data_IF_987469301939
#
_entry.id   IF_987469301939
#
_cell.length_a   1.000
_cell.length_b   1.000
_cell.length_c   1.000
_cell.angle_alpha   90.00
_cell.angle_beta   90.00
_cell.angle_gamma   90.00
#
_symmetry.space_group_name_H-M   'P 1'
#
loop_
_entity.id
_entity.type
_entity.pdbx_description
1 polymer ?
#
# COMPACT_ATOMS: atom_id res chain seq x y z
N UNK A 1 -24.17 21.28 -7.42
CA UNK A 1 -24.06 20.35 -6.50
C UNK A 1 -22.80 19.86 -7.37
N UNK A 2 -21.67 19.77 -6.38
CA UNK A 2 -20.16 18.91 -7.10
C UNK A 2 -20.61 17.49 -6.76
N UNK A 3 -20.06 16.88 -8.18
CA UNK A 3 -20.61 15.41 -8.76
C UNK A 3 -19.42 14.50 -7.28
N UNK A 4 -19.87 14.15 -6.71
CA UNK A 4 -19.19 13.53 -5.46
C UNK A 4 -17.94 11.98 -6.48
N UNK A 5 -16.62 12.76 -6.73
CA UNK A 5 -16.29 11.05 -7.44
C UNK A 5 -15.37 10.32 -6.04
N UNK A 6 -16.26 9.42 -6.23
CA UNK A 6 -15.10 8.18 -5.43
C UNK A 6 -13.91 7.81 -6.57
N UNK A 7 -12.93 7.57 -5.65
CA UNK A 7 -11.66 6.92 -6.31
C UNK A 7 -11.18 5.60 -5.43
N UNK A 8 -11.50 4.80 -6.51
CA UNK A 8 -11.12 3.34 -6.50
C UNK A 8 -9.74 3.55 -6.50
N UNK A 9 -8.96 2.13 -5.04
CA UNK A 9 -7.56 2.46 -5.57
C UNK A 9 -7.12 0.89 -5.63
N UNK A 10 -5.96 0.09 -6.42
CA UNK A 10 -5.42 -0.95 -5.81
C UNK A 10 -4.20 -1.16 -6.26
N UNK A 11 -3.09 -1.76 -5.83
CA UNK A 11 -1.82 -2.10 -5.83
C UNK A 11 -1.62 -3.14 -5.29
N UNK A 12 -0.11 -3.61 -4.72
CA UNK A 12 0.50 -4.23 -3.93
C UNK A 12 0.93 -3.47 -2.78
N UNK A 13 0.51 -3.46 -1.88
CA UNK A 13 1.43 -3.38 -0.42
C UNK A 13 2.46 -3.73 0.06
N UNK A 14 2.98 -4.77 -0.11
CA UNK A 14 4.14 -5.93 -0.23
C UNK A 14 4.09 -6.72 -1.11
N UNK A 15 5.64 -6.97 -1.54
CA UNK A 15 5.86 -8.27 -1.64
C UNK A 15 6.90 -9.38 -1.70
N UNK A 16 6.38 -10.36 -2.02
CA UNK A 16 6.99 -11.15 -1.10
C UNK A 16 8.73 -11.65 -1.83
N UNK A 17 9.40 -12.04 -0.86
CA UNK A 17 10.73 -12.13 -1.13
C UNK A 17 11.81 -11.26 -1.45
N UNK A 18 11.09 -9.84 -1.16
CA UNK A 18 12.08 -9.03 -1.69
C UNK A 18 12.22 -7.81 -0.38
N UNK A 19 13.46 -7.76 -0.39
CA UNK A 19 14.20 -7.18 0.80
C UNK A 19 13.20 -5.78 1.09
N UNK A 20 12.94 -4.93 1.77
CA UNK A 20 12.73 -3.50 2.21
C UNK A 20 13.80 -2.65 2.57
N UNK A 21 13.52 -1.38 2.85
CA UNK A 21 14.20 -0.55 3.07
C UNK A 21 15.07 -0.61 4.51
N UNK A 22 14.28 -1.07 5.81
CA UNK A 22 14.40 -1.76 6.84
C UNK A 22 15.27 -3.58 7.20
N UNK A 23 15.68 -3.64 5.87
CA UNK A 23 16.43 -5.46 5.86
C UNK A 23 15.13 -6.43 6.17
N UNK A 24 13.47 -5.87 5.68
CA UNK A 24 12.92 -7.08 6.35
C UNK A 24 12.64 -7.28 4.88
N UNK A 25 12.26 -8.93 4.68
CA UNK A 25 11.28 -9.59 3.91
C UNK A 25 10.56 -10.44 4.22
N UNK A 26 9.65 -10.19 3.68
CA UNK A 26 8.05 -10.42 3.73
C UNK A 26 8.08 -11.78 3.22
N UNK A 27 7.60 -13.14 3.88
CA UNK A 27 7.45 -14.36 3.28
C UNK A 27 6.08 -14.34 3.01
N UNK A 28 5.73 -15.78 1.91
CA UNK A 28 4.31 -16.04 1.60
C UNK A 28 3.81 -16.70 2.94
N UNK A 29 2.34 -16.30 2.94
CA UNK A 29 1.74 -16.70 4.13
C UNK A 29 2.05 -15.89 5.50
N UNK A 30 2.67 -14.88 5.54
CA UNK A 30 2.86 -13.86 6.63
C UNK A 30 1.79 -13.25 6.81
N UNK A 31 1.03 -12.89 6.13
CA UNK A 31 -0.04 -12.38 6.19
C UNK A 31 -1.52 -13.33 6.81
N UNK A 32 -1.27 -14.39 6.57
CA UNK A 32 -2.78 -15.14 6.46
C UNK A 32 -3.32 -14.81 7.96
N UNK A 33 -2.37 -15.31 9.07
CA UNK A 33 -3.24 -15.42 10.27
C UNK A 33 -4.15 -14.19 10.83
N UNK A 34 -3.17 -13.02 10.38
CA UNK A 34 -3.58 -11.67 10.76
C UNK A 34 -4.84 -11.17 9.92
N UNK A 35 -4.90 -11.77 8.58
CA UNK A 35 -6.02 -11.55 7.96
C UNK A 35 -7.48 -12.33 8.20
N UNK A 36 -6.80 -13.22 8.64
CA UNK A 36 -8.08 -14.53 9.45
C UNK A 36 -8.61 -14.01 10.21
N UNK A 37 -8.18 -13.59 11.65
CA UNK A 37 -8.21 -12.77 12.48
C UNK A 37 -8.69 -12.19 12.60
N UNK A 38 -8.68 -10.85 12.04
CA UNK A 38 -9.16 -9.31 11.98
C UNK A 38 -10.00 -9.33 10.87
N UNK A 39 -10.01 -9.76 9.78
CA UNK A 39 -10.71 -9.17 8.66
C UNK A 39 -10.34 -7.79 8.01
N UNK A 40 -10.56 -8.31 6.82
CA UNK A 40 -9.92 -7.04 5.99
C UNK A 40 -10.72 -5.45 6.90
N UNK A 41 -11.60 -5.30 6.84
CA UNK A 41 -12.59 -4.25 7.36
C UNK A 41 -12.05 -3.62 8.96
N UNK A 42 -10.95 -4.49 9.55
CA UNK A 42 -10.07 -4.14 10.78
C UNK A 42 -8.98 -3.52 10.22
N UNK A 43 -8.44 -3.40 9.36
CA UNK A 43 -7.09 -2.85 8.61
C UNK A 43 -7.40 -1.40 8.31
N UNK A 44 -6.76 -0.46 8.69
CA UNK A 44 -6.86 0.88 8.05
C UNK A 44 -6.54 1.40 7.23
N UNK A 45 -7.49 2.62 6.31
CA UNK A 45 -6.12 2.85 5.37
C UNK A 45 -5.83 4.44 5.63
N UNK A 46 -4.28 4.17 6.02
CA UNK A 46 -4.39 5.65 6.74
C UNK A 46 -3.22 6.65 5.38
N UNK A 47 -2.96 7.81 5.86
CA UNK A 47 -2.01 9.00 5.44
C UNK A 47 -0.65 8.72 6.11
N UNK A 48 0.45 8.35 5.19
CA UNK A 48 1.92 8.96 6.00
C UNK A 48 1.81 7.88 7.11
N UNK A 49 0.93 7.22 7.72
CA UNK A 49 1.36 6.10 9.23
C UNK A 49 0.98 6.97 9.72
N UNK A 50 -0.12 7.65 10.26
CA UNK A 50 -0.58 9.11 10.82
C UNK A 50 -1.77 8.00 11.16
N UNK A 51 -2.14 7.86 12.72
CA UNK A 51 -3.69 7.23 12.84
C UNK A 51 -4.00 7.98 13.35
N UNK A 52 -4.52 9.34 13.41
CA UNK A 52 -5.17 10.52 13.34
C UNK A 52 -5.57 10.88 11.78
N UNK A 53 -4.97 10.44 10.80
CA UNK A 53 -5.34 10.26 9.40
C UNK A 53 -6.26 9.19 8.87
N UNK A 54 -6.82 8.53 8.93
CA UNK A 54 -7.76 7.67 7.76
C UNK A 54 -8.26 8.31 6.72
N UNK A 55 -8.06 7.91 6.05
CA UNK A 55 -8.47 8.36 4.24
C UNK A 55 -9.57 7.40 3.73
N UNK A 56 -9.37 6.32 3.84
CA UNK A 56 -10.70 5.24 2.74
C UNK A 56 -10.54 3.93 3.76
N UNK A 57 -11.07 3.29 3.02
CA UNK A 57 -11.41 1.47 3.13
C UNK A 57 -11.00 0.74 2.49
N UNK A 58 -10.22 0.14 2.83
CA UNK A 58 -9.94 -1.42 2.19
C UNK A 58 -10.84 -2.08 1.69
N UNK A 59 -11.69 -2.57 0.22
CA UNK A 59 -12.48 -3.74 -0.03
C UNK A 59 -11.89 -4.85 0.17
N UNK A 60 -10.97 -4.78 -0.63
CA UNK A 60 -10.17 -6.48 -0.82
C UNK A 60 -9.00 -6.53 -0.01
N UNK A 61 -8.41 -7.31 0.79
CA UNK A 61 -6.91 -7.31 1.04
C UNK A 61 -6.51 -9.12 1.13
N UNK A 62 -5.88 -9.39 0.16
CA UNK A 62 -5.45 -10.72 0.17
C UNK A 62 -4.09 -11.11 -0.63
N UNK A 63 -3.62 -12.68 0.24
CA UNK A 63 -2.08 -12.52 -0.49
C UNK A 63 -2.45 -13.44 -2.06
N UNK A 64 -1.60 -13.35 -2.56
CA UNK A 64 -1.34 -13.98 -4.33
C UNK A 64 0.28 -14.63 -4.46
N UNK A 65 0.47 -14.98 -5.32
CA UNK A 65 2.07 -15.21 -5.50
C UNK A 65 3.01 -14.43 -5.36
N UNK A 66 2.19 -12.76 -5.75
CA UNK A 66 3.60 -12.16 -6.09
C UNK A 66 3.82 -11.46 -4.58
N UNK A 67 2.21 -11.51 -3.50
CA UNK A 67 2.72 -10.33 -2.47
C UNK A 67 1.37 -9.89 -1.41
N UNK A 68 0.93 -8.97 -1.59
CA UNK A 68 -0.03 -8.66 -0.69
C UNK A 68 -0.79 -7.56 -1.48
N UNK A 69 -1.90 -7.94 -2.15
CA UNK A 69 -2.79 -7.05 -3.19
C UNK A 69 -3.93 -6.61 -2.38
N UNK A 70 -4.04 -5.11 -2.62
CA UNK A 70 -4.95 -4.28 -2.07
C UNK A 70 -6.14 -3.56 -2.86
N UNK A 71 -7.23 -3.54 -3.09
CA UNK A 71 -8.23 -2.99 -3.39
C UNK A 71 -9.01 -2.05 -2.54
N UNK A 72 -9.54 -0.40 -2.29
CA UNK A 72 -9.59 0.45 -2.05
C UNK A 72 -10.46 1.54 -2.19
N UNK A 73 -11.08 2.32 -1.35
CA UNK A 73 -11.43 3.64 -1.69
C UNK A 73 -11.47 4.76 -0.65
N UNK A 74 -11.07 5.92 -1.79
CA UNK A 74 -11.21 7.34 -0.79
C UNK A 74 -12.64 7.45 0.52
N UNK A 75 -12.53 8.27 1.10
CA UNK A 75 -13.88 8.45 1.42
C UNK A 75 -14.21 9.38 1.37
N UNK A 76 -15.51 9.55 0.32
CA UNK A 76 -15.84 10.33 -0.28
C UNK A 76 -16.07 12.04 0.71
N UNK A 77 -15.47 13.04 0.28
CA UNK A 77 -16.21 14.86 1.30
C UNK A 77 -14.89 15.16 2.26
N UNK A 78 -14.00 13.58 2.70
CA UNK A 78 -12.94 13.79 3.70
C UNK A 78 -11.98 14.84 2.66
N UNK A 79 -11.49 15.78 3.45
CA UNK A 79 -10.45 16.77 2.66
C UNK A 79 -9.61 16.26 2.26
N UNK A 80 -9.04 16.18 3.54
CA UNK A 80 -7.46 15.03 3.37
C UNK A 80 -7.49 14.01 1.82
N UNK A 81 -9.12 13.27 1.84
CA UNK A 81 -9.21 12.35 1.08
C UNK A 81 -9.01 12.68 -0.62
N UNK A 82 -9.36 14.38 -0.60
CA UNK A 82 -9.26 14.70 -1.90
C UNK A 82 -8.37 14.92 -2.43
N UNK A 83 -7.56 15.99 -1.62
CA UNK A 83 -6.10 15.77 -1.67
C UNK A 83 -5.15 14.68 -2.01
N UNK A 84 -5.30 13.40 -1.48
CA UNK A 84 -4.83 12.79 -1.73
C UNK A 84 -4.66 12.16 -3.17
N UNK A 85 -6.21 12.41 -3.68
CA UNK A 85 -6.28 12.02 -4.75
C UNK A 85 -6.20 12.81 -5.88
N UNK A 86 -6.17 13.90 -5.56
CA UNK A 86 -5.61 15.22 -6.42
C UNK A 86 -4.07 14.68 -7.07
N UNK A 87 -3.27 14.39 -5.75
CA UNK A 87 -1.61 14.02 -5.86
C UNK A 87 -1.24 12.57 -6.30
N UNK A 88 -2.29 11.91 -6.18
CA UNK A 88 -1.86 10.58 -6.60
C UNK A 88 -2.45 10.48 -8.94
N UNK A 89 -3.85 11.29 -8.36
CA UNK A 89 -4.22 11.61 -10.19
C UNK A 89 -2.71 12.05 -11.08
N UNK A 90 -2.08 13.02 -10.29
CA UNK A 90 -0.84 13.93 -10.54
C UNK A 90 0.53 13.15 -10.57
N UNK A 91 0.67 11.82 -10.38
CA UNK A 91 1.90 11.23 -9.77
C UNK A 91 3.14 11.74 -9.40
N UNK A 92 1.97 12.10 -8.20
CA UNK A 92 3.19 13.18 -6.96
C UNK A 92 3.06 12.04 -5.70
N UNK A 93 2.29 11.18 -5.57
CA UNK A 93 1.98 10.28 -4.72
C UNK A 93 1.63 9.12 -4.71
N UNK A 94 2.07 7.89 -5.00
CA UNK A 94 1.67 6.11 -5.62
C UNK A 94 2.26 5.09 -4.82
N UNK A 95 2.98 5.21 -3.31
CA UNK A 95 3.67 4.38 -2.65
C UNK A 95 2.18 3.66 -1.64
N UNK A 96 3.12 2.45 -1.19
CA UNK A 96 2.07 1.32 -0.86
C UNK A 96 3.56 1.40 0.53
N UNK A 97 2.39 1.30 1.85
CA UNK A 97 3.45 1.01 2.88
C UNK A 97 2.68 0.06 4.23
N UNK A 98 2.93 -0.86 4.61
CA UNK A 98 2.33 -1.99 5.92
C UNK A 98 2.40 -1.38 7.10
N UNK A 99 2.17 -0.87 8.04
CA UNK A 99 1.39 -0.93 9.08
C UNK A 99 1.64 -2.49 9.75
N UNK A 100 2.49 -2.97 11.14
CA UNK A 100 2.37 -4.05 11.38
C UNK A 100 3.44 -4.14 12.48
N UNK A 101 3.12 -5.25 13.34
CA UNK A 101 3.86 -6.19 14.32
C UNK A 101 4.33 -7.52 14.14
N UNK A 102 5.44 -7.54 14.10
CA UNK A 102 6.24 -9.25 14.13
C UNK A 102 5.28 -9.92 14.76
N UNK A 103 5.28 -11.08 14.87
CA UNK A 103 4.65 -12.58 15.36
C UNK A 103 6.13 -13.39 15.29
N UNK A 104 6.42 -13.81 14.00
CA UNK A 104 7.47 -14.41 14.16
C UNK A 104 8.34 -13.85 12.84
N UNK A 105 9.88 -13.96 12.72
CA UNK A 105 10.38 -14.06 12.13
C UNK A 105 12.12 -14.80 12.65
N UNK A 106 12.29 -14.72 11.73
CA UNK A 106 14.32 -15.44 11.77
C UNK A 106 14.94 -14.57 11.07
N UNK A 107 15.80 -14.42 11.96
CA UNK A 107 17.35 -13.05 11.47
C UNK A 107 18.32 -13.57 10.96
N UNK A 108 19.05 -13.31 9.68
CA UNK A 108 20.47 -13.64 10.12
C UNK A 108 21.40 -12.61 10.19
N UNK A 109 22.08 -13.42 11.40
CA UNK A 109 22.87 -12.26 11.94
C UNK A 109 24.09 -11.56 11.00
N UNK A 110 24.66 -12.65 10.31
CA UNK A 110 25.95 -12.38 9.39
C UNK A 110 25.11 -10.96 8.31
N UNK A 111 24.09 -11.19 7.98
CA UNK A 111 23.39 -10.33 6.85
C UNK A 111 22.40 -8.88 7.71
N UNK A 112 22.05 -9.03 8.83
CA UNK A 112 21.35 -8.38 9.72
C UNK A 112 19.92 -8.44 9.37
N UNK A 113 19.58 -9.13 7.62
CA UNK A 113 18.33 -9.36 7.63
C UNK A 113 17.30 -9.83 8.14
N UNK A 114 15.94 -9.96 8.19
CA UNK A 114 14.67 -10.47 8.44
C UNK A 114 13.88 -10.73 8.06
N UNK A 115 13.75 -12.74 8.38
CA UNK A 115 12.77 -13.07 6.85
C UNK A 115 11.26 -13.35 7.80
N UNK A 116 10.30 -12.73 7.55
CA UNK A 116 9.03 -12.46 8.55
C UNK A 116 7.93 -13.55 8.03
N UNK A 117 7.64 -14.45 8.92
CA UNK A 117 6.85 -15.54 8.46
C UNK A 117 5.82 -15.27 8.88
N UNK A 118 5.20 -14.29 9.92
CA UNK A 118 4.05 -14.28 10.76
C UNK A 118 4.19 -12.74 11.67
N UNK A 119 3.00 -11.83 10.69
CA UNK A 119 2.85 -10.58 10.94
C UNK A 119 1.57 -10.22 11.45
N UNK A 120 1.30 -9.53 12.14
CA UNK A 120 -0.36 -8.85 12.83
C UNK A 120 -0.58 -7.87 11.90
N UNK A 121 -0.64 -7.23 10.97
CA UNK A 121 -1.36 -6.50 9.99
C UNK A 121 -2.31 -5.36 10.19
N UNK A 122 -1.89 -4.15 10.62
CA UNK A 122 -2.89 -3.13 11.97
C UNK A 122 -3.22 -2.12 10.12
N UNK A 123 -2.99 -1.31 9.68
CA UNK A 123 -2.70 -0.70 8.80
C UNK A 123 -2.03 -0.67 7.04
N UNK A 124 -2.51 -0.03 6.38
CA UNK A 124 -2.16 -0.29 4.90
C UNK A 124 -2.22 1.40 4.26
N UNK A 125 -0.81 2.08 4.47
CA UNK A 125 -0.79 3.93 4.42
C UNK A 125 -0.84 3.89 2.67
N UNK A 126 -1.43 4.93 2.46
CA UNK A 126 -0.86 5.95 1.46
C UNK A 126 0.14 6.80 1.71
N UNK A 127 1.45 6.53 0.88
CA UNK A 127 2.78 7.22 1.35
C UNK A 127 3.36 7.47 0.28
N UNK A 128 4.01 8.75 0.75
CA UNK A 128 4.98 9.46 -0.29
C UNK A 128 6.35 8.30 -0.78
N UNK A 129 6.89 7.74 0.48
CA UNK A 129 8.66 7.27 0.51
C UNK A 129 7.81 5.41 1.23
N UNK A 130 7.18 4.53 0.25
CA UNK A 130 7.26 3.32 1.12
C UNK A 130 8.56 2.78 1.25
N UNK A 131 8.42 1.94 2.48
CA UNK A 131 9.58 1.29 2.83
C UNK A 131 10.14 0.04 1.84
N UNK A 132 9.13 -0.18 0.99
CA UNK A 132 9.33 -1.23 0.30
C UNK A 132 9.28 -0.70 -1.19
N UNK A 133 9.95 -0.39 -2.04
CA UNK A 133 10.29 0.61 -2.90
C UNK A 133 9.01 0.37 -4.45
N UNK A 134 8.95 -0.76 -4.68
CA UNK A 134 7.81 -1.86 -5.03
C UNK A 134 6.43 -1.50 -4.94
N UNK A 135 6.68 -1.35 -3.82
CA UNK A 135 5.00 -1.41 -2.87
C UNK A 135 3.83 0.03 -3.58
N UNK A 136 3.22 -0.23 -4.95
CA UNK A 136 2.73 1.01 -5.09
C UNK A 136 1.06 0.51 -5.75
N UNK A 137 0.54 1.84 -5.94
CA UNK A 137 -0.77 1.80 -6.23
C UNK A 137 -0.33 1.79 -7.83
N UNK A 138 -1.14 0.30 -8.52
CA UNK A 138 -0.82 0.52 -9.73
C UNK A 138 -1.74 0.60 -10.50
N UNK A 139 -3.26 0.76 -10.15
CA UNK A 139 -4.89 1.35 -11.26
C UNK A 139 -5.45 2.06 -10.17
N UNK A 140 -5.92 3.12 -10.94
CA UNK A 140 -6.86 4.18 -10.23
C UNK A 140 -8.25 4.04 -11.15
N UNK A 141 -9.43 4.38 -9.82
CA UNK A 141 -10.48 4.29 -10.94
C UNK A 141 -11.30 5.58 -10.34
N UNK A 142 -11.73 6.24 -11.12
CA UNK A 142 -12.50 7.42 -10.44
C UNK A 142 -13.94 7.44 -11.57
N UNK A 143 -15.02 7.23 -10.65
CA UNK A 143 -15.88 7.39 -11.24
C UNK A 143 -16.74 8.54 -11.24
N UNK A 144 -17.01 9.30 -11.97
CA UNK A 144 -17.53 10.40 -11.93
C UNK A 144 -19.15 9.64 -12.36
N UNK A 145 -19.96 11.21 -11.95
CA UNK A 145 -21.48 10.35 -12.32
C UNK A 145 -21.44 10.11 -13.97
N UNK A 146 -21.08 9.00 -15.01
CA UNK A 146 -22.31 9.16 -15.86
C UNK A 146 -20.76 8.51 -16.84
N UNK A 147 -19.54 8.89 -16.49
CA UNK A 147 -17.99 8.38 -17.15
C UNK A 147 -17.13 7.49 -16.25
N UNK A 148 -16.82 6.36 -16.89
CA UNK A 148 -16.04 5.53 -16.01
C UNK A 148 -14.47 5.90 -16.89
N UNK A 149 -13.44 6.50 -16.27
CA UNK A 149 -12.14 6.65 -16.89
C UNK A 149 -10.81 5.77 -16.22
N UNK A 150 -10.40 4.95 -16.91
CA UNK A 150 -9.73 3.62 -16.28
C UNK A 150 -8.25 4.37 -16.95
N UNK A 151 -7.28 4.64 -16.17
CA UNK A 151 -5.54 4.96 -16.17
C UNK A 151 -4.85 4.21 -15.37
N UNK A 152 -4.05 3.57 -16.52
CA UNK A 152 -2.79 2.41 -15.52
C UNK A 152 -1.58 4.09 -15.64
N UNK A 153 -1.56 3.63 -14.37
CA UNK A 153 -0.06 3.82 -13.81
C UNK A 153 1.26 3.71 -14.62
N UNK A 154 1.79 4.24 -15.49
CA UNK A 154 3.02 3.68 -16.41
C UNK A 154 3.95 3.33 -15.32
N UNK A 155 4.74 2.56 -14.67
CA UNK A 155 5.65 2.49 -14.10
C UNK A 155 7.08 2.64 -14.97
N UNK A 156 7.19 3.58 -15.31
CA UNK A 156 8.70 4.05 -15.68
C UNK A 156 9.75 3.81 -14.96
N UNK A 157 10.49 2.66 -14.57
CA UNK A 157 11.56 2.49 -13.59
C UNK A 157 13.11 3.18 -14.59
N UNK A 158 12.91 4.55 -13.61
CA UNK A 158 13.98 5.49 -14.24
C UNK A 158 15.19 4.58 -13.26
N UNK A 159 16.30 3.99 -13.88
CA UNK A 159 16.94 3.76 -12.80
C UNK A 159 18.03 5.13 -12.97
N UNK A 160 18.44 6.39 -12.14
CA UNK A 160 19.32 6.47 -11.71
C UNK A 160 20.84 6.34 -11.40
N UNK A 161 22.02 6.40 -12.45
CA UNK A 161 23.17 6.29 -11.92
C UNK A 161 23.76 7.23 -10.45
N UNK A 162 24.39 6.51 -9.59
CA UNK A 162 24.61 7.26 -8.52
C UNK A 162 26.55 7.85 -9.15
N UNK A 163 25.86 9.54 -8.92
CA UNK A 163 27.38 9.98 -8.85
C UNK A 163 28.02 9.76 -7.68
N UNK A 164 28.89 8.82 -7.89
CA UNK A 164 30.13 9.62 -6.72
C UNK A 164 30.84 10.77 -6.81
N UNK A 165 30.35 11.42 -4.95
CA UNK A 165 31.74 12.24 -4.51
C UNK A 165 31.90 12.22 -3.27
#
# INVERSE_FOLDING_TARGET
MRASTSADIEGYASLFGVEDQGRDIVMPGAFRASLAERGTASIRMLFQHDPTQPVGVWDEIREDVRGLYVRGHLIKGAARANEILTLLQGGALDGLSIGFRTRRAQRDHRTGRRRLFDIDLWEISIVTFPMLPGARVSAMKSTMAGTVTSRALKGTCRTHPARAL
#
